data_IF_174253899303
#
_entry.id   IF_174253899303
#
_cell.length_a   1.000
_cell.length_b   1.000
_cell.length_c   1.000
_cell.angle_alpha   90.00
_cell.angle_beta   90.00
_cell.angle_gamma   90.00
#
_symmetry.space_group_name_H-M   'P 1'
#
loop_
_entity.id
_entity.type
_entity.pdbx_description
1 polymer ?
#
# COMPACT_ATOMS: atom_id res chain seq x y z
N UNK A 1 -8.95 -2.32 2.51
CA UNK A 1 -9.16 -3.73 1.83
C UNK A 1 -8.07 -4.62 2.27
N UNK A 2 -7.06 -4.33 2.69
CA UNK A 2 -5.69 -5.56 3.26
C UNK A 2 -5.98 -6.02 4.35
N UNK A 3 -6.57 -5.01 5.15
CA UNK A 3 -7.00 -6.03 6.70
C UNK A 3 -8.59 -7.03 6.71
N UNK A 4 -8.52 -6.71 5.91
CA UNK A 4 -9.84 -7.31 5.68
C UNK A 4 -9.78 -8.82 5.08
N UNK A 5 -8.67 -8.85 4.01
CA UNK A 5 -8.79 -10.02 2.86
C UNK A 5 -7.74 -10.87 3.87
N UNK A 6 -7.12 -10.04 4.99
CA UNK A 6 -6.28 -11.42 5.99
C UNK A 6 -7.49 -11.62 7.22
N UNK A 7 -8.12 -10.72 7.55
CA UNK A 7 -9.36 -11.44 8.22
C UNK A 7 -10.17 -12.37 7.50
N UNK A 8 -10.59 -12.23 5.98
CA UNK A 8 -11.42 -12.79 5.26
C UNK A 8 -10.69 -14.59 5.47
N UNK A 9 -8.72 -14.23 5.59
CA UNK A 9 -8.51 -15.68 5.39
C UNK A 9 -8.00 -16.38 7.06
N UNK A 10 -8.60 -15.57 7.66
CA UNK A 10 -8.80 -15.86 8.92
C UNK A 10 -7.38 -15.69 9.84
N UNK A 11 -6.57 -15.52 9.33
CA UNK A 11 -5.36 -14.68 9.82
C UNK A 11 -5.27 -13.94 10.79
N UNK A 12 -6.56 -12.86 10.82
CA UNK A 12 -7.15 -12.28 12.00
C UNK A 12 -8.27 -12.24 12.79
N UNK A 13 -8.43 -12.75 13.70
CA UNK A 13 -9.54 -13.43 14.51
C UNK A 13 -10.11 -12.11 14.84
N UNK A 14 -10.09 -10.51 15.56
CA UNK A 14 -10.70 -9.33 16.02
C UNK A 14 -10.08 -8.38 15.43
N UNK A 15 -10.63 -7.47 14.61
CA UNK A 15 -10.24 -6.63 13.58
C UNK A 15 -10.29 -5.44 14.35
N UNK A 16 -10.43 -4.35 14.67
CA UNK A 16 -9.94 -3.24 14.79
C UNK A 16 -9.23 -2.18 13.64
N UNK A 17 -9.89 -1.41 12.74
CA UNK A 17 -9.81 -0.56 11.69
C UNK A 17 -9.68 0.79 12.12
N UNK A 18 -8.78 1.88 12.17
CA UNK A 18 -8.59 3.01 12.64
C UNK A 18 -8.20 4.00 11.32
N UNK A 19 -8.59 5.13 10.91
CA UNK A 19 -8.62 6.05 10.13
C UNK A 19 -9.18 7.34 10.41
N UNK A 20 -8.23 8.36 10.21
CA UNK A 20 -8.70 10.03 10.27
C UNK A 20 -9.82 10.31 9.15
N UNK A 21 -9.80 9.23 8.42
CA UNK A 21 -11.56 10.13 7.43
C UNK A 21 -12.89 8.97 7.94
N UNK A 22 -13.91 9.61 8.50
CA UNK A 22 -14.82 8.80 8.53
C UNK A 22 -15.20 8.07 7.10
N UNK A 23 -15.47 8.72 6.23
CA UNK A 23 -15.69 7.98 4.65
C UNK A 23 -14.92 6.85 4.80
N UNK A 24 -14.02 6.93 4.70
CA UNK A 24 -12.83 5.66 4.60
C UNK A 24 -13.31 4.72 5.62
N UNK A 25 -13.61 5.01 7.14
CA UNK A 25 -14.24 3.47 7.63
C UNK A 25 -15.47 3.43 7.45
N UNK A 26 -16.74 4.09 6.83
CA UNK A 26 -17.57 4.01 5.89
C UNK A 26 -17.83 3.09 5.12
N UNK A 27 -17.10 3.03 4.43
CA UNK A 27 -16.68 2.53 3.17
C UNK A 27 -15.75 1.02 3.62
N UNK A 28 -15.11 0.71 4.64
CA UNK A 28 -14.34 -0.17 5.44
C UNK A 28 -15.61 -1.37 6.02
N UNK A 29 -16.68 -0.49 6.60
CA UNK A 29 -18.00 -1.31 7.28
C UNK A 29 -18.51 -1.94 6.38
N UNK A 30 -18.90 -1.40 5.48
CA UNK A 30 -20.08 -1.59 4.12
C UNK A 30 -19.35 -3.13 3.71
N UNK A 31 -17.87 -2.97 3.08
CA UNK A 31 -17.64 -3.65 2.59
C UNK A 31 -16.93 -5.36 3.42
N UNK A 32 -17.00 -4.93 5.14
CA UNK A 32 -16.67 -5.74 5.80
C UNK A 32 -17.91 -6.81 6.24
N UNK A 33 -19.37 -5.73 6.06
CA UNK A 33 -20.61 -6.65 5.88
C UNK A 33 -20.44 -7.30 4.87
N UNK A 34 -20.75 -6.69 3.64
CA UNK A 34 -20.60 -7.47 3.07
C UNK A 34 -19.67 -9.23 2.81
N UNK A 35 -18.52 -9.27 3.15
CA UNK A 35 -17.85 -10.18 3.50
C UNK A 35 -18.03 -11.49 4.87
N UNK A 36 -19.47 -10.93 5.58
CA UNK A 36 -19.48 -11.01 6.69
C UNK A 36 -18.48 -11.05 7.73
N UNK A 37 -17.75 -10.37 7.92
CA UNK A 37 -16.35 -10.04 8.62
C UNK A 37 -16.76 -9.22 9.42
N UNK A 38 -16.29 -8.98 11.05
CA UNK A 38 -16.91 -8.41 12.03
C UNK A 38 -15.88 -7.59 12.08
N UNK A 39 -15.74 -6.09 12.20
CA UNK A 39 -14.81 -4.85 12.25
C UNK A 39 -15.24 -3.81 13.27
N UNK A 40 -14.30 -3.91 13.99
CA UNK A 40 -14.90 -2.59 14.83
C UNK A 40 -14.01 -0.89 13.93
N UNK A 41 -14.26 0.03 14.27
CA UNK A 41 -13.74 0.97 13.76
C UNK A 41 -13.64 2.07 14.94
N UNK A 42 -12.71 3.00 14.52
CA UNK A 42 -12.53 4.14 15.20
C UNK A 42 -12.10 5.11 15.06
N UNK A 43 -12.65 6.56 14.56
CA UNK A 43 -12.14 7.57 14.06
C UNK A 43 -10.76 7.95 15.05
N UNK A 44 -9.42 7.90 14.39
CA UNK A 44 -8.24 8.76 15.03
C UNK A 44 -7.27 8.84 14.36
N UNK A 45 -6.52 9.54 14.69
CA UNK A 45 -5.07 9.98 14.02
C UNK A 45 -3.79 8.39 14.59
N UNK A 46 -2.85 7.91 14.05
CA UNK A 46 -1.92 7.44 14.42
C UNK A 46 -1.06 7.36 15.84
N UNK A 47 -0.70 8.62 15.69
CA UNK A 47 -0.61 9.64 16.94
C UNK A 47 -0.89 9.85 17.82
N UNK A 48 -2.23 9.42 18.08
CA UNK A 48 -3.40 9.60 19.27
C UNK A 48 -3.74 8.58 19.54
N UNK A 49 -3.41 7.12 19.51
CA UNK A 49 -4.77 5.99 19.54
C UNK A 49 -5.14 5.93 20.95
N UNK A 50 -6.68 6.03 20.76
CA UNK A 50 -7.83 5.90 21.78
C UNK A 50 -8.14 4.73 22.65
N UNK A 51 -6.55 3.96 22.80
CA UNK A 51 -6.83 2.64 22.99
C UNK A 51 -6.44 2.22 24.27
N UNK A 52 -6.39 1.39 25.44
CA UNK A 52 -5.44 1.10 26.63
C UNK A 52 -4.07 0.38 26.08
N UNK A 53 -3.04 0.37 26.91
CA UNK A 53 -1.97 -0.10 27.38
C UNK A 53 -1.82 -1.42 26.89
N UNK A 54 -1.23 -2.34 26.11
CA UNK A 54 -1.26 -3.95 25.80
C UNK A 54 -2.61 -4.45 25.26
N UNK A 55 -3.25 -4.04 24.62
CA UNK A 55 -4.73 -4.00 23.97
C UNK A 55 -4.69 -5.10 22.55
N UNK A 56 -2.89 -4.86 22.19
CA UNK A 56 -2.92 -5.43 20.26
C UNK A 56 -1.96 -6.93 20.90
N UNK A 57 -2.04 -7.85 19.91
CA UNK A 57 -1.46 -8.78 19.56
C UNK A 57 -0.50 -7.96 17.92
N UNK A 58 -0.98 -7.47 17.31
CA UNK A 58 -0.61 -7.05 16.31
C UNK A 58 -0.88 -5.22 16.31
N UNK A 59 -0.16 -4.36 15.72
CA UNK A 59 -0.89 -3.51 14.72
C UNK A 59 0.02 -3.48 13.51
N UNK A 60 -0.99 -3.28 12.27
CA UNK A 60 -0.53 -3.08 10.92
C UNK A 60 -1.28 -2.32 10.21
N UNK A 61 -0.22 -1.54 9.30
CA UNK A 61 -0.98 -0.87 8.13
C UNK A 61 0.01 -1.29 6.18
N UNK A 62 -1.22 -0.80 5.66
CA UNK A 62 -0.36 -0.80 4.17
C UNK A 62 -0.93 0.88 3.86
N UNK A 63 0.07 1.11 2.98
CA UNK A 63 0.32 2.60 2.47
C UNK A 63 0.11 3.88 3.24
N UNK A 64 0.64 3.73 4.33
CA UNK A 64 0.03 4.47 5.57
C UNK A 64 1.16 4.93 6.22
N UNK A 65 2.05 4.92 6.56
CA UNK A 65 3.26 5.60 7.26
C UNK A 65 3.50 6.94 6.69
N UNK A 66 3.91 6.95 5.45
CA UNK A 66 4.24 8.12 4.78
C UNK A 66 3.04 9.28 4.73
N UNK A 67 2.35 9.30 5.31
CA UNK A 67 1.27 10.45 5.50
C UNK A 67 1.42 10.30 6.70
N UNK A 68 2.05 9.74 7.95
CA UNK A 68 1.78 10.07 9.16
C UNK A 68 3.57 11.32 9.35
N UNK A 69 2.58 12.83 9.76
CA UNK A 69 3.93 13.70 10.18
C UNK A 69 4.40 13.81 10.99
N UNK A 70 4.05 12.96 12.50
CA UNK A 70 5.05 12.32 13.37
C UNK A 70 5.19 10.80 13.59
N UNK A 71 6.50 10.95 12.83
CA UNK A 71 6.29 8.76 12.94
C UNK A 71 6.99 8.62 14.53
N UNK A 72 7.67 8.94 14.90
CA UNK A 72 8.43 9.09 16.78
C UNK A 72 7.17 9.14 17.58
N UNK A 73 6.39 10.17 17.88
CA UNK A 73 5.32 9.73 18.07
C UNK A 73 3.95 8.47 17.93
N UNK A 74 3.67 8.07 16.70
CA UNK A 74 3.23 7.28 16.19
C UNK A 74 4.04 6.31 16.49
N UNK A 75 5.04 5.76 16.01
CA UNK A 75 5.65 4.46 16.86
C UNK A 75 5.55 4.52 18.27
N UNK A 76 5.80 5.13 19.41
CA UNK A 76 5.24 5.41 20.51
C UNK A 76 4.00 5.09 20.84
N UNK A 77 2.90 5.34 20.32
CA UNK A 77 1.66 4.89 20.55
C UNK A 77 1.58 3.64 19.65
N UNK A 78 2.27 2.67 18.75
CA UNK A 78 1.95 1.34 18.46
C UNK A 78 2.76 0.29 19.51
N UNK A 79 4.10 1.12 20.19
CA UNK A 79 4.51 0.41 20.98
C UNK A 79 3.98 0.41 22.73
N UNK A 80 3.02 1.40 22.99
CA UNK A 80 1.98 1.74 24.07
C UNK A 80 0.91 0.76 24.01
N UNK A 81 0.33 0.62 22.87
CA UNK A 81 -0.99 -0.54 23.08
C UNK A 81 -0.80 -1.81 22.14
N UNK A 82 0.87 -2.38 21.98
CA UNK A 82 1.09 -3.71 21.60
C UNK A 82 1.36 -4.09 22.73
N UNK A 83 1.00 -5.54 23.35
CA UNK A 83 1.27 -6.46 24.34
C UNK A 83 2.59 -6.39 24.26
N UNK A 84 3.43 -7.53 24.90
CA UNK A 84 4.87 -7.75 25.41
C UNK A 84 4.85 -8.68 23.98
N UNK A 85 5.96 -8.78 23.80
CA UNK A 85 5.88 -9.82 22.20
C UNK A 85 5.14 -9.65 20.87
N UNK A 86 3.88 -8.65 21.21
CA UNK A 86 3.60 -8.13 20.07
C UNK A 86 4.25 -6.99 18.78
N UNK A 87 3.85 -7.16 17.63
CA UNK A 87 4.50 -6.92 16.56
C UNK A 87 3.82 -5.76 15.47
N UNK A 88 4.68 -4.83 15.10
CA UNK A 88 3.71 -3.99 14.02
C UNK A 88 4.33 -4.60 12.93
N UNK A 89 3.20 -4.68 11.29
CA UNK A 89 3.58 -4.88 10.47
C UNK A 89 3.22 -4.08 9.29
N UNK A 90 4.12 -3.03 8.47
CA UNK A 90 3.79 -2.03 7.59
C UNK A 90 4.22 -2.39 6.36
N UNK A 91 3.38 -2.61 5.35
CA UNK A 91 3.69 -3.01 3.75
C UNK A 91 2.92 -2.32 2.80
N UNK A 92 3.79 -1.81 1.54
CA UNK A 92 3.27 -0.95 0.52
C UNK A 92 3.92 0.40 0.78
N UNK A 93 4.50 0.47 1.40
CA UNK A 93 5.64 1.81 2.04
C UNK A 93 6.25 2.33 0.49
N UNK A 94 6.11 3.54 0.03
CA UNK A 94 6.89 3.94 -0.92
C UNK A 94 8.37 4.33 -0.76
N UNK A 95 9.58 3.69 -1.54
CA UNK A 95 10.87 4.03 -1.58
C UNK A 95 10.91 5.09 -2.16
N UNK A 96 11.99 5.82 -1.77
CA UNK A 96 12.79 7.13 -2.56
C UNK A 96 13.44 6.78 -4.26
N UNK A 97 14.10 5.49 -3.83
CA UNK A 97 14.34 4.87 -5.44
C UNK A 97 13.46 4.48 -5.89
N UNK A 98 12.21 3.68 -5.74
CA UNK A 98 11.60 3.12 -6.31
C UNK A 98 10.25 4.43 -7.56
N UNK A 99 10.32 5.30 -6.99
CA UNK A 99 9.66 6.26 -7.30
C UNK A 99 10.26 6.62 -9.22
N UNK A 100 11.70 6.78 -8.66
CA UNK A 100 12.51 7.36 -9.81
C UNK A 100 12.33 6.21 -10.86
N UNK A 101 12.27 5.28 -10.62
CA UNK A 101 12.24 3.67 -11.80
C UNK A 101 10.78 3.86 -11.66
N UNK A 102 9.49 3.95 -10.97
CA UNK A 102 7.78 4.27 -11.66
C UNK A 102 8.21 4.81 -13.15
N UNK A 103 8.86 6.04 -13.21
CA UNK A 103 8.65 6.85 -14.10
C UNK A 103 9.01 6.19 -15.40
N UNK A 104 9.56 5.11 -16.01
CA UNK A 104 9.63 4.74 -17.02
C UNK A 104 8.93 4.04 -17.25
N UNK A 105 8.09 2.63 -16.91
CA UNK A 105 7.30 2.06 -17.09
C UNK A 105 5.77 3.42 -17.56
N UNK A 106 5.63 4.00 -16.78
CA UNK A 106 4.78 4.79 -16.67
C UNK A 106 4.49 5.54 -18.16
N UNK A 107 6.11 6.13 -18.45
CA UNK A 107 5.80 6.91 -19.68
C UNK A 107 5.63 5.88 -20.55
N UNK A 108 6.71 4.58 -20.69
CA UNK A 108 5.97 4.15 -21.70
C UNK A 108 4.81 3.42 -21.96
N UNK A 109 4.39 3.07 -20.96
CA UNK A 109 2.84 2.75 -21.27
C UNK A 109 1.48 3.52 -21.90
N UNK A 110 1.90 5.02 -21.11
CA UNK A 110 1.50 5.89 -22.17
C UNK A 110 1.66 6.24 -23.65
N UNK A 111 3.06 6.55 -23.39
CA UNK A 111 3.82 6.35 -24.88
C UNK A 111 2.75 5.00 -26.16
N UNK A 112 2.96 4.12 -25.72
CA UNK A 112 2.17 2.89 -26.35
C UNK A 112 0.71 2.64 -26.86
N UNK A 113 0.43 3.51 -25.51
CA UNK A 113 -1.64 3.68 -25.54
C UNK A 113 -2.47 3.91 -26.65
N UNK A 114 -1.95 4.52 -27.40
CA UNK A 114 -2.81 5.06 -28.66
C UNK A 114 -2.96 3.57 -29.53
N UNK A 115 -1.62 2.74 -29.65
CA UNK A 115 -1.72 1.67 -30.51
C UNK A 115 -2.34 0.58 -29.75
N UNK A 116 -2.02 0.43 -28.26
CA UNK A 116 -2.55 -0.51 -27.22
C UNK A 116 -4.33 -0.56 -27.52
N UNK A 117 -4.48 0.92 -27.23
CA UNK A 117 -6.08 1.14 -27.69
C UNK A 117 -6.66 0.54 -29.03
N UNK A 118 -6.09 0.62 -29.97
CA UNK A 118 -6.61 0.40 -31.59
C UNK A 118 -6.37 -1.39 -31.56
N UNK A 119 -5.38 -1.77 -30.42
CA UNK A 119 -5.25 -3.04 -30.76
C UNK A 119 -6.63 -4.07 -29.90
N UNK A 120 -7.23 -3.42 -28.99
CA UNK A 120 -8.23 -3.72 -28.16
C UNK A 120 -9.43 -3.22 -28.23
N UNK A 121 -9.20 -2.15 -29.03
CA UNK A 121 -10.70 -1.68 -29.41
C UNK A 121 -10.99 -0.85 -28.01
N UNK A 122 -10.64 -0.39 -27.54
CA UNK A 122 -10.84 0.42 -26.32
C UNK A 122 -10.73 2.23 -26.97
N UNK A 123 -11.39 2.73 -26.14
CA UNK A 123 -12.21 3.85 -26.75
C UNK A 123 -11.43 5.11 -26.32
N UNK A 124 -10.68 5.91 -26.59
CA UNK A 124 -9.48 6.96 -25.96
C UNK A 124 -10.77 7.56 -24.67
N UNK A 125 -9.60 7.97 -23.33
CA UNK A 125 -10.82 8.78 -22.52
C UNK A 125 -10.72 10.21 -23.12
N UNK A 126 -11.71 10.77 -22.88
CA UNK A 126 -12.73 11.89 -23.12
C UNK A 126 -12.65 13.07 -22.42
N UNK A 127 -12.08 13.19 -21.04
CA UNK A 127 -11.96 13.90 -20.28
C UNK A 127 -10.84 15.04 -20.77
N UNK A 128 -10.71 16.16 -20.51
CA UNK A 128 -9.80 17.46 -20.80
C UNK A 128 -8.96 16.86 -19.46
N UNK A 129 -7.72 17.45 -20.04
CA UNK A 129 -6.36 17.33 -18.80
C UNK A 129 -6.52 18.34 -17.30
N UNK A 130 -7.86 19.10 -17.46
CA UNK A 130 -7.89 20.07 -16.19
C UNK A 130 -8.97 19.04 -15.15
N UNK A 131 -9.80 18.44 -16.13
CA UNK A 131 -10.78 17.70 -15.16
C UNK A 131 -10.10 16.21 -14.07
N UNK A 132 -8.96 15.96 -15.13
CA UNK A 132 -7.96 15.01 -14.50
C UNK A 132 -6.90 15.65 -13.78
N UNK A 133 -6.71 16.99 -13.56
CA UNK A 133 -5.87 17.70 -12.76
C UNK A 133 -6.47 17.43 -10.97
N UNK A 134 -8.07 17.68 -11.19
CA UNK A 134 -8.75 18.38 -9.86
C UNK A 134 -9.20 16.87 -9.10
N UNK A 135 -9.14 15.70 -9.53
CA UNK A 135 -9.86 14.55 -8.74
C UNK A 135 -8.43 13.52 -7.91
N UNK A 136 -7.16 13.64 -7.83
CA UNK A 136 -6.51 12.55 -7.56
C UNK A 136 -5.54 13.18 -7.51
N UNK A 137 -4.50 13.82 -7.98
CA UNK A 137 -2.91 14.35 -7.90
C UNK A 137 -2.81 15.68 -7.27
N UNK A 138 -3.52 16.80 -6.92
CA UNK A 138 -2.96 18.07 -6.87
C UNK A 138 -2.73 17.60 -5.53
N UNK A 139 -3.29 16.86 -3.96
CA UNK A 139 -3.31 16.91 -2.88
C UNK A 139 -2.18 15.82 -2.86
N UNK A 140 -2.03 15.03 -3.66
CA UNK A 140 -0.72 14.00 -3.22
C UNK A 140 0.66 14.81 -2.77
N UNK A 141 1.40 15.24 -3.15
CA UNK A 141 1.97 16.23 -2.97
C UNK A 141 1.81 16.85 -1.21
N UNK A 142 0.93 17.25 -0.84
CA UNK A 142 0.44 17.77 0.05
C UNK A 142 0.08 16.75 1.34
N UNK A 143 -0.10 15.35 1.23
CA UNK A 143 -0.44 14.41 1.65
C UNK A 143 1.01 13.23 2.22
N UNK A 144 1.23 13.65 0.96
CA UNK A 144 2.76 12.36 1.05
C UNK A 144 4.00 13.17 1.76
N UNK A 145 3.85 12.96 3.26
CA UNK A 145 5.16 13.51 4.03
C UNK A 145 6.49 12.97 3.88
N UNK A 146 6.51 11.65 3.76
CA UNK A 146 7.93 10.68 3.91
C UNK A 146 7.96 10.00 2.59
N UNK A 147 9.16 10.20 1.74
CA UNK A 147 9.54 9.36 0.70
C UNK A 147 10.69 8.19 1.58
N UNK A 148 10.41 7.53 1.74
CA UNK A 148 11.42 6.55 2.60
C UNK A 148 12.40 5.64 2.12
N UNK A 149 14.17 6.19 2.26
CA UNK A 149 15.09 5.08 2.48
C UNK A 149 14.79 3.91 3.32
N UNK A 150 15.34 2.64 2.73
CA UNK A 150 15.29 1.51 3.73
C UNK A 150 16.15 1.43 5.34
N UNK A 151 17.31 2.13 4.93
CA UNK A 151 18.05 2.15 6.14
C UNK A 151 17.49 3.17 7.13
N UNK A 152 16.75 4.53 6.82
CA UNK A 152 16.04 5.79 7.36
C UNK A 152 14.83 4.65 8.02
N UNK A 153 13.70 4.25 7.51
CA UNK A 153 12.49 3.63 7.72
C UNK A 153 13.20 2.50 8.82
N UNK A 154 14.37 1.49 8.92
CA UNK A 154 14.40 0.82 9.71
C UNK A 154 15.32 0.99 11.19
N UNK A 155 15.82 2.57 11.27
CA UNK A 155 16.05 3.08 12.35
C UNK A 155 15.09 3.99 13.17
N UNK A 156 13.73 3.66 12.45
CA UNK A 156 12.79 4.31 13.58
C UNK A 156 11.99 3.71 14.67
N UNK A 157 11.56 2.37 14.28
CA UNK A 157 11.32 1.09 15.29
C UNK A 157 11.81 0.99 16.82
N UNK A 158 13.35 0.95 16.55
CA UNK A 158 14.46 0.88 17.94
C UNK A 158 13.76 2.03 19.07
N UNK A 159 14.20 3.55 18.15
CA UNK A 159 13.81 4.57 19.23
C UNK A 159 12.54 4.72 20.37
N UNK A 160 11.64 4.04 19.47
CA UNK A 160 10.31 3.54 20.68
C UNK A 160 10.68 2.51 21.29
N UNK A 161 12.17 1.42 21.20
CA UNK A 161 11.90 0.49 22.08
C UNK A 161 11.55 -1.06 21.03
N UNK A 162 11.37 -1.11 19.91
CA UNK A 162 11.15 -2.19 19.23
C UNK A 162 12.42 -2.85 18.83
N UNK A 163 12.44 -4.06 19.01
CA UNK A 163 13.79 -5.12 18.61
C UNK A 163 13.07 -5.46 16.89
N UNK A 164 14.33 -6.75 16.90
CA UNK A 164 14.01 -7.85 15.67
C UNK A 164 13.36 -6.86 14.05
N UNK A 165 14.12 -5.32 14.19
CA UNK A 165 13.35 -4.69 13.18
C UNK A 165 13.94 -4.85 11.92
N UNK A 166 13.59 -5.68 10.67
CA UNK A 166 13.58 -5.68 9.35
C UNK A 166 13.11 -5.36 8.45
N UNK A 167 13.53 -4.53 7.17
CA UNK A 167 12.75 -4.14 6.11
C UNK A 167 13.11 -4.73 5.02
N UNK A 168 12.26 -4.80 4.02
CA UNK A 168 12.32 -5.76 3.24
C UNK A 168 11.49 -4.79 1.57
N UNK A 169 12.10 -5.21 0.31
CA UNK A 169 11.49 -4.79 -0.75
C UNK A 169 10.64 -5.81 -0.90
N UNK A 170 9.48 -5.43 -1.73
CA UNK A 170 8.04 -6.41 -1.97
C UNK A 170 7.98 -5.82 -3.25
N UNK A 171 7.57 -6.86 -4.30
CA UNK A 171 7.03 -6.59 -5.86
C UNK A 171 8.10 -5.50 -6.88
N UNK A 172 9.28 -5.69 -7.11
CA UNK A 172 9.89 -4.90 -8.34
C UNK A 172 9.48 -5.54 -9.64
N UNK A 173 9.51 -6.83 -10.72
CA UNK A 173 8.43 -6.64 -11.78
C UNK A 173 7.04 -6.72 -11.53
N UNK A 174 6.23 -7.01 -10.62
CA UNK A 174 5.03 -6.99 -11.10
C UNK A 174 4.65 -5.44 -10.69
N UNK A 175 5.48 -4.13 -9.84
CA UNK A 175 5.11 -3.46 -9.97
C UNK A 175 5.63 -2.62 -11.48
N UNK A 176 6.91 -2.69 -11.87
CA UNK A 176 7.02 -2.65 -13.38
C UNK A 176 5.90 -2.86 -14.23
N UNK A 177 5.58 -3.61 -14.16
CA UNK A 177 4.74 -4.24 -15.00
C UNK A 177 3.32 -3.42 -14.70
N UNK A 178 3.15 -3.87 -13.77
CA UNK A 178 1.69 -3.04 -13.01
C UNK A 178 1.38 -1.73 -13.73
N UNK A 179 2.48 -0.94 -13.10
CA UNK A 179 2.72 0.76 -14.06
C UNK A 179 2.56 1.15 -15.23
N UNK A 180 3.07 -0.06 -16.02
CA UNK A 180 3.12 -0.15 -17.49
C UNK A 180 1.31 -0.51 -18.03
N UNK A 181 1.26 -0.93 -17.47
CA UNK A 181 -0.57 -1.38 -17.92
C UNK A 181 -1.73 -0.90 -17.52
N UNK A 182 -1.36 -0.23 -16.22
CA UNK A 182 -1.96 1.03 -15.01
C UNK A 182 -2.34 2.01 -16.40
N UNK A 183 -1.03 2.67 -16.92
CA UNK A 183 -0.72 3.76 -17.48
C UNK A 183 -1.57 3.45 -18.80
N UNK A 184 -1.13 2.41 -19.42
CA UNK A 184 -2.22 2.15 -20.55
C UNK A 184 -3.37 2.22 -20.67
N UNK A 185 -3.97 1.58 -19.44
CA UNK A 185 -5.81 1.31 -19.04
C UNK A 185 -5.78 2.99 -18.67
N UNK A 186 -4.85 3.91 -17.81
CA UNK A 186 -5.96 5.37 -17.92
C UNK A 186 -5.94 5.91 -18.79
N UNK A 187 -5.32 5.75 -19.74
CA UNK A 187 -5.58 6.77 -21.29
C UNK A 187 -7.03 5.88 -21.95
N UNK A 188 -7.41 5.23 -21.37
CA UNK A 188 -9.01 4.69 -21.93
C UNK A 188 -9.69 4.51 -21.25
N UNK A 189 -11.37 5.04 -21.77
CA UNK A 189 -12.66 5.17 -20.95
C UNK A 189 -12.82 3.56 -20.26
N UNK A 190 -12.86 3.34 -19.11
CA UNK A 190 -13.04 2.13 -18.14
C UNK A 190 -13.87 1.41 -18.88
N UNK A 191 -14.99 1.68 -19.19
CA UNK A 191 -15.95 0.22 -19.55
C UNK A 191 -15.66 -0.29 -21.42
N UNK A 192 -14.95 0.97 -21.73
CA UNK A 192 -14.19 0.32 -23.00
C UNK A 192 -13.36 -0.81 -23.12
N UNK A 193 -12.53 -1.08 -21.96
CA UNK A 193 -11.72 -1.74 -21.85
C UNK A 193 -11.99 -3.45 -21.90
N UNK A 194 -11.90 -4.07 -22.67
CA UNK A 194 -12.19 -5.73 -22.66
C UNK A 194 -11.47 -6.43 -21.55
N UNK A 195 -13.05 -7.14 -21.68
CA UNK A 195 -12.88 -8.19 -20.08
C UNK A 195 -11.33 -9.03 -19.97
N UNK A 196 -11.06 -9.35 -21.51
CA UNK A 196 -9.85 -10.74 -21.46
C UNK A 196 -8.66 -9.48 -21.09
N UNK A 197 -8.50 -8.31 -21.75
CA UNK A 197 -7.39 -7.60 -21.18
C UNK A 197 -7.13 -7.50 -19.94
N UNK A 198 -7.83 -7.10 -19.10
CA UNK A 198 -8.21 -7.06 -17.68
C UNK A 198 -7.76 -8.02 -17.16
N UNK A 199 -8.49 -9.24 -17.60
CA UNK A 199 -7.84 -10.53 -16.77
C UNK A 199 -6.08 -10.56 -16.98
N UNK A 200 -6.10 -10.80 -18.18
CA UNK A 200 -4.65 -10.52 -18.94
C UNK A 200 -3.63 -10.39 -18.08
N UNK A 201 -4.09 -8.66 -17.54
CA UNK A 201 -3.02 -7.70 -16.90
C UNK A 201 -2.84 -8.24 -15.47
N UNK A 202 -4.02 -8.69 -14.57
CA UNK A 202 -4.53 -9.46 -13.59
C UNK A 202 -3.39 -10.74 -13.43
N UNK A 203 -3.96 -11.37 -14.46
CA UNK A 203 -2.82 -12.88 -13.82
C UNK A 203 -1.72 -12.77 -14.12
N UNK A 204 -1.05 -11.67 -15.40
CA UNK A 204 0.51 -11.62 -15.59
C UNK A 204 1.19 -11.12 -14.59
N UNK A 205 0.55 -9.46 -13.61
CA UNK A 205 0.82 -9.11 -12.73
C UNK A 205 0.95 -10.24 -11.33
N UNK A 206 -0.16 -11.37 -11.16
CA UNK A 206 0.50 -11.98 -10.47
C UNK A 206 1.04 -13.35 -10.82
N UNK A 207 1.62 -13.65 -12.02
CA UNK A 207 2.57 -13.91 -12.38
C UNK A 207 3.56 -13.85 -11.92
N UNK A 208 4.36 -12.49 -12.58
CA UNK A 208 5.33 -11.80 -11.62
C UNK A 208 5.73 -11.11 -10.24
N UNK A 209 5.07 -11.28 -9.57
CA UNK A 209 4.36 -11.04 -7.94
C UNK A 209 4.85 -12.44 -7.24
N UNK A 210 4.59 -13.68 -7.96
CA UNK A 210 5.51 -14.74 -7.67
C UNK A 210 6.64 -14.98 -7.78
N UNK A 211 6.89 -14.46 -9.35
CA UNK A 211 8.62 -14.21 -9.68
C UNK A 211 9.56 -13.50 -8.63
N UNK A 212 8.63 -12.34 -8.25
CA UNK A 212 9.39 -11.60 -7.47
C UNK A 212 9.71 -12.02 -5.78
N UNK A 213 8.54 -13.10 -5.74
CA UNK A 213 8.42 -13.12 -3.73
C UNK A 213 9.22 -14.26 -3.79
N UNK A 214 9.31 -15.47 -4.93
CA UNK A 214 9.98 -16.82 -5.11
C UNK A 214 11.77 -16.47 -5.57
N UNK A 215 12.55 -15.39 -6.17
CA UNK A 215 13.52 -15.26 -6.90
C UNK A 215 14.24 -13.89 -6.56
N UNK A 216 13.16 -12.89 -6.67
CA UNK A 216 13.87 -11.40 -6.23
C UNK A 216 13.98 -10.89 -4.36
N UNK A 217 12.72 -11.02 -3.97
CA UNK A 217 12.45 -10.62 -2.81
C UNK A 217 13.48 -11.42 -1.81
N UNK A 218 13.81 -12.23 -1.74
CA UNK A 218 14.36 -12.98 -0.77
C UNK A 218 16.31 -12.97 -0.67
N UNK A 219 16.76 -12.36 -2.41
CA UNK A 219 18.06 -11.96 -2.98
C UNK A 219 18.53 -10.94 -2.64
N UNK A 220 17.44 -9.72 -3.46
CA UNK A 220 17.93 -8.58 -3.73
C UNK A 220 17.67 -7.52 -2.38
N UNK A 221 18.60 -6.23 -2.62
CA UNK A 221 18.53 -5.66 -1.39
C UNK A 221 17.46 -4.81 -1.70
N UNK A 222 16.46 -4.35 -0.66
CA UNK A 222 15.42 -3.29 -0.34
C UNK A 222 15.62 -2.30 -1.17
N UNK A 223 16.78 -1.29 -1.39
CA UNK A 223 16.78 -0.66 -2.32
C UNK A 223 16.53 -0.54 -3.16
N UNK A 224 16.41 -2.09 -4.42
CA UNK A 224 15.61 -2.00 -5.89
C UNK A 224 14.40 -2.14 -5.76
N UNK A 225 13.18 -2.24 -4.93
CA UNK A 225 12.12 -2.08 -4.69
C UNK A 225 11.30 -0.93 -4.29
N UNK A 226 10.35 -0.95 -5.27
CA UNK A 226 9.35 0.34 -4.75
C UNK A 226 8.67 0.33 -3.48
N UNK A 227 7.94 -0.73 -3.41
CA UNK A 227 7.28 -0.99 -1.78
C UNK A 227 8.51 -1.56 -0.54
N UNK A 228 8.31 -0.90 0.41
CA UNK A 228 8.78 -1.80 1.20
C UNK A 228 7.78 -1.98 2.23
N UNK A 229 8.34 -3.24 2.97
CA UNK A 229 7.80 -3.84 3.96
C UNK A 229 8.63 -3.90 5.19
N UNK A 230 8.07 -3.22 6.16
CA UNK A 230 8.76 -2.53 7.07
C UNK A 230 7.92 -3.79 8.79
N UNK A 231 8.82 -4.73 9.41
CA UNK A 231 8.12 -5.36 10.84
C UNK A 231 9.31 -4.85 11.49
N UNK A 232 8.47 -4.75 12.91
CA UNK A 232 9.04 -5.06 13.94
C UNK A 232 8.90 -5.58 15.39
N UNK A 233 9.27 -6.21 16.65
CA UNK A 233 8.60 -6.53 17.99
C UNK A 233 8.77 -5.66 19.08
N UNK A 234 7.86 -5.69 19.47
CA UNK A 234 7.42 -5.52 21.37
C UNK A 234 8.13 -6.67 22.23
N UNK A 235 9.37 -6.35 22.72
CA UNK A 235 10.22 -7.33 23.54
C UNK A 235 9.19 -7.83 24.57
N UNK A 236 9.49 -9.21 24.87
CA UNK A 236 8.86 -9.53 26.00
C UNK A 236 8.62 -9.31 27.59
#
# INVERSE_FOLDING_TARGET
>A
YFSLNLASQGLIRNLTATDISPGMLKSLKSTAKDLGIKVRTVVTDAENLPFPDESFDVVLGHAVLHHIPDLDKAFSEFFRVLKPGGMIVFCGEPSRYGDRLAAVPKRTGLFVAPAWRRLVGADALTHTAEEMADDEHSLEPEVDVHAFVPADLRAIPPRSGFEHTRVRGEELVANVWGWGMRSMESSATPDSIPWRWRNFAYKSYLGFQKVDNHLLEPYLPAELFYNLLLSAQKPE
#
